data_IF_284560534803
#
_entry.id   IF_284560534803
#
_cell.length_a   1.000
_cell.length_b   1.000
_cell.length_c   1.000
_cell.angle_alpha   90.00
_cell.angle_beta   90.00
_cell.angle_gamma   90.00
#
_symmetry.space_group_name_H-M   'P 1'
#
loop_
_entity.id
_entity.type
_entity.pdbx_description
1 polymer ?
#
# COMPACT_ATOMS: atom_id res chain seq x y z
N UNK A 1 -15.64 -9.23 13.61
CA UNK A 1 -15.25 -9.48 12.76
C UNK A 1 -16.25 -9.92 10.95
N UNK A 2 -17.35 -10.08 12.00
CA UNK A 2 -18.21 -10.64 10.85
C UNK A 2 -18.93 -9.63 10.05
N UNK A 3 -18.86 -8.16 10.24
CA UNK A 3 -19.31 -7.01 8.95
C UNK A 3 -18.09 -7.18 8.34
N UNK A 4 -17.05 -7.84 8.20
CA UNK A 4 -15.58 -7.22 7.11
C UNK A 4 -16.36 -8.37 6.09
N UNK A 5 -16.18 -9.46 6.36
CA UNK A 5 -16.48 -10.59 5.28
C UNK A 5 -18.00 -10.15 4.60
N UNK A 6 -19.20 -9.70 5.38
CA UNK A 6 -20.38 -9.97 4.77
C UNK A 6 -20.49 -8.43 4.00
N UNK A 7 -19.59 -7.73 4.32
CA UNK A 7 -19.21 -6.72 3.22
C UNK A 7 -18.77 -6.57 1.91
N UNK A 8 -17.77 -7.65 2.35
CA UNK A 8 -16.98 -7.89 1.20
C UNK A 8 -17.67 -9.11 0.37
N UNK A 9 -18.48 -9.82 0.73
CA UNK A 9 -19.19 -10.62 -0.27
C UNK A 9 -20.62 -10.05 -0.74
N UNK A 10 -20.70 -9.16 -0.24
CA UNK A 10 -21.76 -7.69 -0.98
C UNK A 10 -20.65 -7.10 -1.76
N UNK A 11 -19.51 -7.03 -2.09
CA UNK A 11 -18.45 -6.32 -2.87
C UNK A 11 -18.48 -7.70 -4.01
N UNK A 12 -17.82 -8.50 -3.83
CA UNK A 12 -18.10 -9.45 -5.03
C UNK A 12 -19.25 -10.23 -5.47
N UNK A 13 -20.50 -9.83 -4.89
CA UNK A 13 -21.68 -10.09 -5.90
C UNK A 13 -22.22 -9.06 -6.64
N UNK A 14 -21.73 -7.94 -6.29
CA UNK A 14 -21.50 -7.16 -7.00
C UNK A 14 -20.88 -7.12 -7.88
N UNK A 15 -19.78 -6.62 -7.94
CA UNK A 15 -18.46 -7.11 -9.09
C UNK A 15 -19.10 -8.46 -10.45
N UNK A 16 -19.43 -9.57 -9.56
CA UNK A 16 -20.12 -10.92 -10.06
C UNK A 16 -21.06 -10.37 -11.29
N UNK A 17 -22.14 -9.17 -10.49
CA UNK A 17 -23.33 -8.64 -11.77
C UNK A 17 -23.06 -8.05 -12.72
N UNK A 18 -21.28 -7.33 -12.68
CA UNK A 18 -20.94 -6.39 -13.81
C UNK A 18 -20.37 -7.03 -14.95
N UNK A 19 -19.28 -8.36 -14.32
CA UNK A 19 -18.45 -9.04 -14.98
C UNK A 19 -18.14 -10.19 -14.49
N UNK A 20 -18.98 -11.67 -14.45
CA UNK A 20 -18.80 -12.77 -13.99
C UNK A 20 -17.66 -13.22 -14.19
N UNK A 21 -17.15 -13.06 -15.79
CA UNK A 21 -16.21 -14.05 -15.87
C UNK A 21 -14.66 -13.05 -15.77
N UNK A 22 -15.24 -12.47 -14.75
CA UNK A 22 -13.43 -11.85 -14.38
C UNK A 22 -13.45 -11.63 -12.54
N UNK A 23 -13.98 -12.24 -12.10
CA UNK A 23 -14.50 -12.27 -10.55
C UNK A 23 -13.46 -12.94 -10.08
N UNK A 24 -12.86 -13.78 -9.22
CA UNK A 24 -12.55 -14.80 -8.13
C UNK A 24 -13.71 -15.64 -8.06
N UNK A 25 -13.64 -17.12 -7.78
CA UNK A 25 -14.47 -17.62 -7.28
C UNK A 25 -15.55 -17.26 -5.59
N UNK A 26 -16.41 -16.86 -5.28
CA UNK A 26 -16.74 -16.32 -4.23
C UNK A 26 -16.51 -16.94 -3.11
N UNK A 27 -15.54 -18.02 -2.80
CA UNK A 27 -15.51 -19.00 -1.77
C UNK A 27 -14.95 -18.34 -0.44
N UNK A 28 -15.56 -19.08 0.85
CA UNK A 28 -15.48 -18.16 1.99
C UNK A 28 -14.11 -18.23 2.62
N UNK A 29 -12.99 -18.71 2.16
CA UNK A 29 -11.46 -18.75 2.66
C UNK A 29 -10.96 -17.57 1.60
N UNK A 30 -11.37 -17.46 0.72
CA UNK A 30 -10.96 -16.20 -0.15
C UNK A 30 -11.47 -15.01 0.11
N UNK A 31 -12.97 -15.01 0.06
CA UNK A 31 -13.83 -13.94 1.03
C UNK A 31 -12.85 -13.98 2.46
N UNK A 32 -12.78 -14.23 3.56
CA UNK A 32 -11.87 -14.09 4.75
C UNK A 32 -10.92 -13.71 4.02
N UNK A 33 -9.90 -13.96 3.42
CA UNK A 33 -8.53 -13.87 3.34
C UNK A 33 -8.77 -12.21 2.88
N UNK A 34 -9.47 -11.87 1.64
CA UNK A 34 -9.64 -10.72 0.80
C UNK A 34 -10.02 -9.53 2.34
N UNK A 35 -10.99 -10.33 3.04
CA UNK A 35 -11.68 -9.48 3.97
C UNK A 35 -10.73 -8.54 4.94
N UNK A 36 -9.12 -9.81 5.01
CA UNK A 36 -8.30 -9.21 6.18
C UNK A 36 -7.28 -8.55 5.40
N UNK A 37 -6.69 -9.03 4.22
CA UNK A 37 -6.02 -7.91 3.13
C UNK A 37 -5.92 -7.10 3.19
N UNK A 38 -7.44 -6.75 2.63
CA UNK A 38 -7.93 -4.85 2.02
C UNK A 38 -8.11 -4.52 3.10
N UNK A 39 -7.58 -3.02 3.37
CA UNK A 39 -7.78 -2.17 4.87
C UNK A 39 -9.00 -1.32 4.06
N UNK A 40 -10.17 -2.28 4.40
CA UNK A 40 -11.41 -1.68 4.08
C UNK A 40 -12.48 -0.46 4.83
N UNK A 41 -11.11 -0.24 5.92
CA UNK A 41 -11.49 0.46 6.59
C UNK A 41 -10.65 2.13 6.21
N UNK A 42 -10.21 2.07 5.36
CA UNK A 42 -9.32 3.39 4.73
C UNK A 42 -10.35 4.00 4.03
N UNK A 43 -11.27 3.55 3.57
CA UNK A 43 -12.30 4.42 2.53
C UNK A 43 -13.77 3.77 3.25
N UNK A 44 -15.10 5.17 3.00
CA UNK A 44 -16.15 4.42 3.66
C UNK A 44 -16.66 3.83 2.01
N UNK A 45 -17.51 2.84 2.83
CA UNK A 45 -18.37 1.71 2.42
C UNK A 45 -19.08 2.14 0.68
N UNK A 46 -18.90 3.61 0.50
CA UNK A 46 -19.87 3.41 -0.91
C UNK A 46 -18.43 4.28 -1.77
N UNK A 47 -16.79 4.31 -1.24
CA UNK A 47 -15.81 4.62 -2.56
C UNK A 47 -15.39 2.96 -2.39
N UNK A 48 -15.95 2.00 -1.88
CA UNK A 48 -15.34 0.43 -2.46
C UNK A 48 -16.87 0.20 -3.71
N UNK A 49 -17.74 0.72 -3.44
CA UNK A 49 -18.82 0.41 -4.54
C UNK A 49 -18.55 0.74 -5.09
N UNK A 50 -17.56 2.30 -5.36
CA UNK A 50 -17.62 3.32 -6.89
C UNK A 50 -16.72 2.44 -7.52
N UNK A 51 -15.50 1.78 -6.52
CA UNK A 51 -14.50 1.23 -7.63
C UNK A 51 -15.01 -0.04 -7.80
N UNK A 52 -15.59 -0.83 -7.26
CA UNK A 52 -16.06 -1.83 -8.17
C UNK A 52 -16.72 -1.71 -9.57
N UNK A 53 -17.99 -0.53 -9.53
CA UNK A 53 -18.47 -0.29 -10.60
C UNK A 53 -17.29 0.23 -11.59
N UNK A 54 -16.46 1.23 -11.28
CA UNK A 54 -15.29 1.90 -11.94
C UNK A 54 -14.52 0.61 -12.81
N UNK A 55 -14.52 -0.38 -12.02
CA UNK A 55 -13.69 -1.61 -12.49
C UNK A 55 -14.89 -2.32 -13.40
N UNK A 56 -15.60 -2.78 -13.15
CA UNK A 56 -16.58 -3.88 -14.10
C UNK A 56 -17.08 -2.51 -15.68
N UNK A 57 -16.89 -1.54 -15.42
CA UNK A 57 -16.59 -0.54 -16.99
C UNK A 57 -15.56 -0.89 -17.81
N UNK A 58 -14.54 -1.04 -17.05
CA UNK A 58 -12.96 -1.43 -17.85
C UNK A 58 -13.01 -3.01 -18.27
N UNK A 59 -12.44 -2.81 -19.48
CA UNK A 59 -12.54 -4.32 -19.89
C UNK A 59 -11.25 -5.12 -20.05
N UNK A 60 -10.57 -5.98 -20.00
CA UNK A 60 -9.23 -6.93 -19.98
C UNK A 60 -8.76 -6.84 -18.79
N UNK A 61 -9.39 -6.73 -17.37
CA UNK A 61 -8.56 -7.10 -16.33
C UNK A 61 -9.69 -7.95 -15.35
N UNK A 62 -9.09 -8.93 -14.71
CA UNK A 62 -9.80 -9.88 -13.84
C UNK A 62 -9.87 -8.68 -12.24
N UNK A 63 -10.62 -9.12 -11.44
CA UNK A 63 -10.94 -8.51 -10.29
C UNK A 63 -9.53 -8.93 -9.36
N UNK A 64 -8.75 -8.13 -8.66
CA UNK A 64 -7.90 -8.69 -7.73
C UNK A 64 -7.62 -7.76 -6.62
N UNK A 65 -7.06 -8.26 -5.45
CA UNK A 65 -7.03 -7.13 -4.26
C UNK A 65 -6.22 -5.78 -4.78
N UNK A 66 -5.41 -5.88 -5.50
CA UNK A 66 -4.14 -4.60 -6.05
C UNK A 66 -5.33 -3.76 -6.66
N UNK A 67 -5.91 -5.03 -7.98
CA UNK A 67 -6.84 -3.83 -8.69
C UNK A 67 -8.08 -3.07 -8.44
N UNK A 68 -8.57 -3.85 -7.36
CA UNK A 68 -10.04 -3.16 -6.33
C UNK A 68 -9.26 -2.05 -5.43
N UNK A 69 -8.48 -2.10 -4.91
CA UNK A 69 -7.37 -0.91 -3.86
C UNK A 69 -7.02 -0.11 -5.02
N UNK A 70 -6.46 -0.37 -6.15
CA UNK A 70 -6.14 1.00 -7.36
C UNK A 70 -7.33 1.62 -7.57
N UNK A 71 -8.53 1.15 -8.12
CA UNK A 71 -9.55 1.57 -7.96
C UNK A 71 -10.23 2.43 -7.28
N UNK A 72 -10.31 2.15 -6.01
CA UNK A 72 -10.66 2.78 -4.27
C UNK A 72 -9.89 3.72 -3.85
N UNK A 73 -8.70 4.11 -4.89
CA UNK A 73 -7.89 5.23 -4.32
C UNK A 73 -8.16 6.29 -5.34
N UNK A 74 -8.19 5.68 -6.86
CA UNK A 74 -8.68 6.70 -7.74
C UNK A 74 -9.76 7.37 -7.41
N UNK A 75 -10.99 6.72 -7.08
CA UNK A 75 -12.09 6.82 -6.68
C UNK A 75 -12.06 8.30 -5.48
N UNK A 76 -11.34 7.35 -4.34
CA UNK A 76 -11.14 8.69 -3.32
C UNK A 76 -10.45 9.93 -4.06
N UNK A 77 -9.62 10.19 -4.63
CA UNK A 77 -8.64 11.32 -5.30
C UNK A 77 -10.08 12.23 -5.92
N UNK A 78 -10.94 11.08 -7.26
CA UNK A 78 -11.77 11.89 -7.59
C UNK A 78 -13.07 12.93 -6.55
N UNK A 79 -13.27 11.92 -5.58
CA UNK A 79 -13.99 12.19 -4.39
C UNK A 79 -13.37 13.66 -3.46
N UNK A 80 -12.29 13.58 -3.66
CA UNK A 80 -11.32 14.62 -2.91
C UNK A 80 -11.42 15.83 -3.69
N UNK A 81 -11.60 15.77 -5.01
CA UNK A 81 -11.31 16.69 -6.02
C UNK A 81 -13.21 17.30 -5.70
N UNK A 82 -14.57 17.13 -5.36
CA UNK A 82 -15.82 17.22 -5.11
C UNK A 82 -15.92 17.94 -3.83
N UNK A 83 -16.72 19.26 -3.42
CA UNK A 83 -16.47 19.41 -1.97
C UNK A 83 -17.08 18.82 -0.84
N UNK A 84 -18.74 18.26 -1.73
CA UNK A 84 -19.36 17.83 -0.69
C UNK A 84 -19.07 15.89 -0.79
N UNK A 85 -18.08 15.17 -1.23
CA UNK A 85 -17.82 14.30 -1.55
C UNK A 85 -16.66 14.22 -0.20
N UNK A 86 -15.86 14.96 -0.81
CA UNK A 86 -14.57 15.58 0.13
C UNK A 86 -14.95 15.50 1.53
N UNK A 87 -15.99 16.47 2.15
CA UNK A 87 -16.78 16.35 3.49
C UNK A 87 -16.87 14.99 4.31
N UNK A 88 -17.27 14.46 3.22
CA UNK A 88 -17.50 12.45 3.83
C UNK A 88 -16.34 11.88 4.15
N UNK A 89 -15.34 12.29 2.91
CA UNK A 89 -14.25 11.58 3.15
C UNK A 89 -13.27 12.19 4.58
N UNK A 90 -13.62 13.04 5.02
CA UNK A 90 -12.62 13.83 5.51
C UNK A 90 -13.27 13.97 7.54
N UNK A 91 -14.54 13.41 7.44
CA UNK A 91 -15.64 13.14 8.46
C UNK A 91 -15.33 11.19 8.82
N UNK A 92 -15.23 10.76 7.68
CA UNK A 92 -14.41 9.26 7.30
C UNK A 92 -13.24 9.33 8.32
N UNK A 93 -12.35 9.60 7.66
CA UNK A 93 -10.98 9.56 7.97
C UNK A 93 -10.95 10.10 9.70
N UNK A 94 -11.62 11.35 10.00
CA UNK A 94 -11.72 11.81 11.48
C UNK A 94 -12.19 10.68 12.55
N UNK A 95 -13.42 9.87 12.09
CA UNK A 95 -14.02 8.52 12.31
C UNK A 95 -13.06 7.69 12.92
N UNK A 96 -12.07 7.21 11.85
CA UNK A 96 -11.37 6.57 12.16
C UNK A 96 -9.85 6.95 12.94
N UNK A 97 -9.78 8.06 12.99
CA UNK A 97 -8.47 8.15 13.92
C UNK A 97 -9.15 8.04 15.46
N UNK A 98 -10.75 8.79 15.30
CA UNK A 98 -11.14 8.43 17.09
C UNK A 98 -10.84 7.80 17.56
N UNK A 99 -11.69 6.45 16.35
CA UNK A 99 -11.71 4.70 16.85
C UNK A 99 -10.18 4.36 16.89
N UNK A 100 -9.37 4.94 16.62
CA UNK A 100 -7.98 4.74 16.67
C UNK A 100 -7.40 5.24 18.03
N UNK A 101 -7.78 6.61 18.27
CA UNK A 101 -7.51 6.92 19.85
C UNK A 101 -8.09 6.58 20.47
N UNK A 102 -9.58 5.97 20.80
CA UNK A 102 -9.86 5.17 21.77
C UNK A 102 -9.26 3.52 22.07
N UNK A 103 -9.12 3.13 21.31
CA UNK A 103 -7.70 2.46 21.71
C UNK A 103 -6.79 2.62 21.97
N UNK A 104 -6.40 3.37 22.17
CA UNK A 104 -4.97 4.01 22.98
C UNK A 104 -4.22 3.75 21.44
N UNK A 105 -3.98 3.66 20.03
CA UNK A 105 -3.12 3.48 19.06
C UNK A 105 -2.53 4.57 18.64
N UNK A 106 -3.10 6.08 19.63
CA UNK A 106 -3.09 7.12 19.02
C UNK A 106 -3.15 8.13 20.17
N UNK A 107 -2.34 9.20 20.54
CA UNK A 107 -2.39 10.22 21.38
C UNK A 107 -3.28 11.23 21.29
N UNK A 108 -4.18 11.58 22.49
CA UNK A 108 -5.28 12.14 22.60
C UNK A 108 -5.04 13.52 21.71
N UNK A 109 -6.62 13.72 21.18
CA UNK A 109 -6.47 14.77 20.33
C UNK A 109 -6.31 15.12 18.89
N UNK A 110 -5.51 13.43 18.47
CA UNK A 110 -5.22 13.33 16.89
C UNK A 110 -6.48 13.98 16.06
N UNK A 111 -6.27 14.40 15.46
CA UNK A 111 -7.35 15.16 14.31
C UNK A 111 -6.86 15.39 12.64
N UNK A 112 -8.04 14.83 11.92
CA UNK A 112 -7.36 14.75 10.83
C UNK A 112 -7.53 16.26 9.97
N UNK A 113 -6.43 16.84 9.84
CA UNK A 113 -6.02 18.39 9.46
C UNK A 113 -6.49 18.02 7.86
N UNK A 114 -7.22 17.98 7.61
CA UNK A 114 -7.83 18.02 5.89
C UNK A 114 -8.17 19.37 5.19
N UNK A 115 -7.72 20.61 6.06
CA UNK A 115 -7.42 21.39 5.71
C UNK A 115 -5.46 22.16 5.63
N UNK A 116 -5.11 21.71 4.19
CA UNK A 116 -3.71 21.76 4.20
C UNK A 116 -4.78 22.59 2.47
N UNK A 117 -5.60 24.14 2.74
CA UNK A 117 -5.85 24.29 1.50
C UNK A 117 -5.69 24.06 -0.24
N UNK A 118 -6.13 24.27 -0.92
CA UNK A 118 -5.52 24.69 -2.30
C UNK A 118 -5.21 25.81 -2.68
N UNK A 119 -3.67 25.89 -1.89
CA UNK A 119 -3.05 27.18 -1.92
C UNK A 119 -1.59 26.64 -1.16
N UNK A 120 -1.03 25.68 -1.34
CA UNK A 120 0.14 25.19 -1.09
C UNK A 120 0.55 24.92 -2.84
N UNK A 121 1.11 25.90 -3.36
CA UNK A 121 2.16 25.61 -4.32
C UNK A 121 3.45 25.38 -3.98
N UNK A 122 3.74 23.71 -4.26
CA UNK A 122 4.77 22.83 -4.16
C UNK A 122 5.84 24.00 -4.74
N UNK A 123 6.28 24.86 -3.92
CA UNK A 123 7.63 25.78 -4.36
C UNK A 123 8.50 24.35 -4.52
N UNK A 124 8.99 23.87 -5.79
CA UNK A 124 9.50 22.82 -6.15
C UNK A 124 10.86 23.33 -5.27
N UNK A 125 11.46 22.32 -5.11
CA UNK A 125 12.70 22.51 -4.67
C UNK A 125 13.80 23.41 -4.78
N UNK A 126 14.26 24.20 -3.98
CA UNK A 126 15.48 25.75 -4.31
C UNK A 126 16.00 25.15 -5.00
N UNK A 127 16.55 26.51 -5.61
CA UNK A 127 17.85 25.90 -6.81
C UNK A 127 18.87 25.52 -5.61
N UNK A 128 19.20 26.04 -4.71
CA UNK A 128 20.51 25.31 -3.86
C UNK A 128 19.82 23.84 -3.07
N UNK A 129 18.19 23.78 -2.89
CA UNK A 129 18.21 22.16 -3.03
C UNK A 129 18.37 20.96 -3.63
N UNK A 130 17.84 21.33 -5.04
CA UNK A 130 17.92 20.56 -5.84
C UNK A 130 19.87 20.35 -6.47
N UNK A 131 20.46 21.69 -6.06
CA UNK A 131 21.90 21.57 -5.88
C UNK A 131 22.73 20.58 -4.96
N UNK A 132 21.94 20.42 -3.92
CA UNK A 132 22.72 19.64 -3.02
C UNK A 132 21.88 18.23 -3.21
N UNK A 133 21.27 18.15 -3.31
CA UNK A 133 20.63 16.53 -3.76
C UNK A 133 21.29 15.84 -5.07
N UNK A 134 21.86 16.75 -6.05
CA UNK A 134 22.49 16.11 -7.32
C UNK A 134 23.83 16.10 -6.62
N UNK A 135 24.95 16.46 -5.84
CA UNK A 135 25.48 16.94 -4.81
C UNK A 135 25.75 15.43 -4.10
N UNK A 136 24.62 15.03 -3.37
CA UNK A 136 24.48 13.71 -2.57
C UNK A 136 24.42 12.38 -3.58
N UNK A 137 23.80 12.80 -5.07
CA UNK A 137 23.62 11.15 -5.27
C UNK A 137 24.99 11.07 -6.08
N UNK A 138 25.66 12.08 -6.69
CA UNK A 138 26.91 12.15 -7.16
C UNK A 138 28.03 11.30 -6.07
N UNK A 139 28.06 11.61 -4.90
CA UNK A 139 28.87 11.27 -3.98
C UNK A 139 28.38 9.94 -3.26
N UNK A 140 27.42 9.38 -3.81
CA UNK A 140 27.04 8.36 -3.79
C UNK A 140 27.15 7.11 -4.66
N UNK A 141 27.08 7.89 -6.07
CA UNK A 141 27.70 6.96 -7.17
C UNK A 141 28.87 6.87 -7.01
N UNK A 142 29.93 7.67 -6.55
CA UNK A 142 30.89 7.46 -6.72
C UNK A 142 31.71 6.78 -5.53
N UNK A 143 30.92 6.29 -4.33
CA UNK A 143 30.93 5.54 -2.98
C UNK A 143 31.13 4.23 -3.94
N UNK A 144 29.88 4.01 -4.65
CA UNK A 144 29.43 3.14 -5.27
C UNK A 144 30.32 2.40 -6.13
N UNK A 145 30.85 3.07 -7.29
CA UNK A 145 32.18 2.83 -8.19
C UNK A 145 33.47 2.63 -7.52
N UNK A 146 33.22 3.53 -6.16
CA UNK A 146 34.87 2.80 -5.40
C UNK A 146 34.58 1.36 -4.52
N UNK A 147 33.43 0.97 -4.52
CA UNK A 147 33.04 -0.45 -3.57
C UNK A 147 33.29 -1.52 -4.98
N UNK A 148 32.49 -1.02 -6.09
CA UNK A 148 32.18 -2.33 -7.24
C UNK A 148 33.77 -2.14 -7.96
N UNK A 149 34.37 -1.45 -8.12
CA UNK A 149 35.95 -1.44 -8.44
C UNK A 149 37.11 -2.12 -7.94
N UNK A 150 36.38 -2.65 -6.31
CA UNK A 150 37.23 -4.01 -5.67
C UNK A 150 36.61 -5.39 -6.06
N UNK A 151 37.68 -5.12 -7.21
CA UNK A 151 36.99 -6.79 -7.96
C UNK A 151 37.64 -7.87 -7.01
N UNK A 152 36.28 -8.76 -6.89
CA UNK A 152 36.45 -9.73 -5.51
C UNK A 152 37.05 -11.04 -6.63
N UNK A 153 38.18 -11.41 -6.36
CA UNK A 153 39.11 -12.40 -7.71
C UNK A 153 38.11 -13.59 -7.46
N UNK A 154 37.65 -14.55 -8.20
CA UNK A 154 36.81 -15.79 -8.30
C UNK A 154 37.73 -16.25 -6.90
N UNK A 155 38.72 -15.86 -6.53
CA UNK A 155 39.18 -17.20 -5.29
C UNK A 155 38.72 -16.27 -3.86
N UNK A 156 38.51 -15.20 -3.82
CA UNK A 156 38.19 -14.50 -2.69
C UNK A 156 36.52 -15.07 -2.41
N UNK A 157 35.98 -14.93 -3.86
CA UNK A 157 34.30 -15.20 -3.58
C UNK A 157 34.24 -16.53 -3.17
N UNK A 158 35.13 -17.36 -3.23
CA UNK A 158 35.28 -18.98 -3.62
C UNK A 158 35.61 -18.87 -1.60
N UNK A 159 36.47 -18.22 -1.69
CA UNK A 159 36.86 -18.25 0.11
C UNK A 159 35.34 -18.22 1.18
N UNK A 160 35.24 -16.97 0.41
CA UNK A 160 33.91 -16.53 1.41
C UNK A 160 32.68 -17.31 1.20
N UNK A 161 32.20 -18.06 0.28
CA UNK A 161 31.55 -19.31 0.41
C UNK A 161 31.83 -20.58 1.17
N UNK A 162 32.96 -20.71 0.88
CA UNK A 162 33.53 -21.59 1.82
C UNK A 162 33.04 -21.35 3.71
N UNK A 163 33.85 -20.31 4.26
CA UNK A 163 33.33 -19.57 5.19
C UNK A 163 31.79 -19.91 5.70
N UNK A 164 31.23 -19.46 4.35
CA UNK A 164 29.54 -19.33 4.72
C UNK A 164 28.94 -21.25 4.96
N UNK A 165 29.85 -22.08 3.84
CA UNK A 165 28.90 -23.13 4.50
C UNK A 165 29.67 -23.53 5.92
N UNK A 166 30.63 -23.39 6.42
CA UNK A 166 31.05 -23.62 7.22
C UNK A 166 30.44 -23.52 8.61
N UNK A 167 30.25 -22.23 8.63
CA UNK A 167 29.46 -21.70 9.75
C UNK A 167 28.00 -22.66 9.63
N UNK A 168 27.29 -22.88 8.23
CA UNK A 168 25.99 -23.33 8.47
C UNK A 168 25.93 -24.58 9.20
N UNK A 169 27.57 -25.11 8.63
CA UNK A 169 27.53 -26.64 8.89
C UNK A 169 27.42 -26.98 10.34
N UNK A 170 28.30 -26.19 10.74
CA UNK A 170 28.81 -26.06 12.58
C UNK A 170 27.60 -25.27 13.08
N UNK A 171 26.47 -25.10 12.61
CA UNK A 171 25.04 -24.34 13.20
C UNK A 171 23.75 -25.79 13.26
N UNK A 172 23.75 -26.97 12.71
CA UNK A 172 23.07 -28.10 12.71
C UNK A 172 23.22 -28.21 14.12
N UNK A 173 22.10 -28.74 15.01
CA UNK A 173 22.27 -28.81 16.31
C UNK A 173 22.17 -30.68 16.35
N UNK A 174 22.80 -31.34 17.05
CA UNK A 174 22.61 -32.58 17.23
C UNK A 174 21.83 -32.77 17.68
N UNK A 175 20.94 -33.73 17.19
CA UNK A 175 19.69 -34.14 18.02
C UNK A 175 20.14 -35.44 18.66
N UNK A 176 19.77 -35.10 20.31
CA UNK A 176 20.19 -36.13 21.21
C UNK A 176 18.49 -36.03 21.68
#
# INVERSE_FOLDING_TARGET
MNNRIEFMKRLIAAAEKLAPNRVPNGDEDMLRIWSEVIPLERYPERVWIDAVIRWGKREGEFLEVGTLERHARAIAAEWDAVPTKRQALDHHRNACLSAREAKGELPPGTTFSGQQTATQRVSGPTQAQRAAIKQAVKKAREKRLAREGRATTPQEALTRLDKLVEHYANKQPKET
#
